data_IF_556651433478
#
_entry.id   IF_556651433478
#
_cell.length_a   1.000
_cell.length_b   1.000
_cell.length_c   1.000
_cell.angle_alpha   90.00
_cell.angle_beta   90.00
_cell.angle_gamma   90.00
#
_symmetry.space_group_name_H-M   'P 1'
#
loop_
_entity.id
_entity.type
_entity.pdbx_description
1 polymer ?
#
# COMPACT_ATOMS: atom_id res chain seq x y z
N UNK A 1 -4.99 12.65 15.10
CA UNK A 1 -5.11 12.73 13.82
C UNK A 1 -6.54 12.42 13.15
N UNK A 2 -7.58 13.45 12.73
CA UNK A 2 -8.84 12.93 12.19
C UNK A 2 -8.69 12.86 10.93
N UNK A 3 -7.82 13.08 9.94
CA UNK A 3 -8.17 13.14 8.58
C UNK A 3 -8.74 11.02 8.17
N UNK A 4 -9.78 11.14 7.37
CA UNK A 4 -10.42 10.18 6.38
C UNK A 4 -9.84 10.03 5.45
N UNK A 5 -9.91 9.02 4.59
CA UNK A 5 -9.51 8.54 3.31
C UNK A 5 -10.23 9.73 2.27
N UNK A 6 -11.27 9.71 2.55
CA UNK A 6 -11.33 11.55 1.76
C UNK A 6 -10.80 12.63 1.56
N UNK A 7 -10.40 12.92 2.95
CA UNK A 7 -9.04 14.39 3.28
C UNK A 7 -7.77 13.77 2.52
N UNK A 8 -7.27 12.77 2.22
CA UNK A 8 -6.31 12.13 1.34
C UNK A 8 -6.58 12.05 0.34
N UNK A 9 -7.51 11.74 -0.14
CA UNK A 9 -7.92 11.81 -1.64
C UNK A 9 -7.89 13.20 -2.13
N UNK A 10 -8.41 14.07 -1.79
CA UNK A 10 -8.65 15.37 -1.38
C UNK A 10 -7.32 16.03 -1.80
N UNK A 11 -6.80 15.71 -1.11
CA UNK A 11 -4.96 16.25 -0.85
C UNK A 11 -4.27 15.79 -2.16
N UNK A 12 -4.45 14.66 -2.55
CA UNK A 12 -3.57 14.34 -3.98
C UNK A 12 -4.08 14.77 -5.46
N UNK A 13 -5.54 14.92 -5.06
CA UNK A 13 -6.58 16.01 -5.51
C UNK A 13 -6.31 16.88 -6.00
N UNK A 14 -5.42 17.86 -5.15
CA UNK A 14 -5.39 19.06 -5.09
C UNK A 14 -3.86 19.02 -5.68
N UNK A 15 -3.03 18.74 -5.36
CA UNK A 15 -1.19 18.27 -5.75
C UNK A 15 -1.47 17.87 -7.25
N UNK A 16 -2.22 17.26 -7.58
CA UNK A 16 -2.29 16.33 -9.22
C UNK A 16 -3.16 17.74 -9.88
N UNK A 17 -3.99 18.58 -9.81
CA UNK A 17 -4.72 19.38 -10.63
C UNK A 17 -3.01 20.57 -10.60
N UNK A 18 -2.78 20.92 -10.23
CA UNK A 18 -1.36 21.85 -10.09
C UNK A 18 -0.39 21.44 -11.18
N UNK A 19 -0.34 20.26 -11.22
CA UNK A 19 0.96 19.72 -12.10
C UNK A 19 0.10 20.18 -13.61
N UNK A 20 0.91 20.31 -14.93
CA UNK A 20 0.85 20.68 -16.16
C UNK A 20 0.52 19.01 -16.73
N UNK A 21 0.34 18.70 -16.70
CA UNK A 21 -0.22 17.02 -17.02
C UNK A 21 -0.76 15.93 -15.80
N UNK A 22 -2.41 15.97 -15.96
CA UNK A 22 -2.27 14.32 -15.26
C UNK A 22 -1.38 13.21 -15.08
N UNK A 23 -0.94 12.98 -13.76
CA UNK A 23 0.08 12.43 -12.96
C UNK A 23 -0.10 10.42 -13.06
N UNK A 24 0.99 9.79 -13.04
CA UNK A 24 0.51 8.35 -12.84
C UNK A 24 0.64 8.48 -11.14
N UNK A 25 -0.63 7.79 -10.40
CA UNK A 25 -0.59 7.95 -9.59
C UNK A 25 0.22 6.57 -8.82
N UNK A 26 0.97 6.59 -8.03
CA UNK A 26 1.81 5.52 -7.44
C UNK A 26 1.54 5.40 -5.99
N UNK A 27 0.82 4.67 -5.01
CA UNK A 27 0.70 4.28 -3.88
C UNK A 27 1.08 3.21 -3.18
N UNK A 28 2.09 3.12 -1.96
CA UNK A 28 2.03 2.35 -1.05
C UNK A 28 1.44 1.90 0.22
N UNK A 29 1.17 1.06 0.59
CA UNK A 29 0.42 0.05 2.18
C UNK A 29 -0.93 1.30 1.72
N UNK A 30 -1.56 2.23 3.21
CA UNK A 30 -2.44 3.15 2.98
C UNK A 30 -2.59 3.83 1.50
N UNK A 31 -1.30 4.62 1.08
CA UNK A 31 -1.40 5.69 -0.25
C UNK A 31 -1.65 4.65 -1.25
N UNK A 32 -1.63 3.43 -1.22
CA UNK A 32 -2.06 2.68 -2.29
C UNK A 32 -3.67 2.13 -2.03
N UNK A 33 -4.20 2.25 -0.93
CA UNK A 33 -5.24 2.78 -1.02
C UNK A 33 -6.32 4.20 -1.08
N UNK A 34 -5.70 5.32 -1.13
CA UNK A 34 -5.51 6.27 -1.48
C UNK A 34 -5.90 6.26 -2.98
N UNK A 35 -5.01 6.01 -3.40
CA UNK A 35 -4.79 5.92 -4.92
C UNK A 35 -5.98 4.74 -5.65
N UNK A 36 -6.55 3.76 -4.96
CA UNK A 36 -7.61 3.13 -5.42
C UNK A 36 -8.76 4.02 -5.06
N UNK A 37 -8.82 4.59 -4.56
CA UNK A 37 -10.18 5.46 -3.80
C UNK A 37 -10.25 6.79 -5.25
N UNK A 38 -8.79 7.03 -5.04
CA UNK A 38 -8.82 8.53 -6.01
C UNK A 38 -9.17 8.32 -7.28
N UNK A 39 -8.61 7.38 -7.85
CA UNK A 39 -9.58 6.61 -8.96
C UNK A 39 -10.53 6.13 -9.33
N UNK A 40 -11.45 6.06 -8.47
CA UNK A 40 -12.85 5.98 -8.67
C UNK A 40 -13.63 7.00 -9.50
N UNK A 41 -12.82 8.22 -9.21
CA UNK A 41 -13.85 9.58 -9.41
C UNK A 41 -12.63 10.77 -10.49
N UNK A 42 -11.18 9.89 -10.12
CA UNK A 42 -10.60 11.25 -11.27
C UNK A 42 -9.85 10.32 -12.61
N UNK A 43 -9.58 11.00 -13.28
CA UNK A 43 -8.70 10.02 -14.29
C UNK A 43 -7.13 10.12 -13.99
N UNK A 44 -6.06 9.26 -14.36
CA UNK A 44 -4.81 9.14 -14.84
C UNK A 44 -4.29 8.07 -15.41
N UNK A 45 -3.23 8.63 -16.17
CA UNK A 45 -2.70 7.52 -17.42
C UNK A 45 -2.75 6.14 -16.88
N UNK A 46 -2.40 5.95 -15.47
CA UNK A 46 -1.80 4.64 -14.76
C UNK A 46 -2.39 4.75 -13.61
N UNK A 47 -2.38 3.95 -12.57
CA UNK A 47 -1.85 3.69 -11.20
C UNK A 47 -1.52 2.56 -10.81
N UNK A 48 -0.43 2.45 -10.04
CA UNK A 48 0.67 1.30 -8.75
C UNK A 48 -0.13 1.36 -7.72
N UNK A 49 0.04 0.22 -7.31
CA UNK A 49 -0.07 -0.25 -5.99
C UNK A 49 1.02 -1.32 -5.23
N UNK A 50 1.69 -0.58 -4.56
CA UNK A 50 2.79 -1.47 -3.76
C UNK A 50 2.43 -1.84 -2.29
N UNK A 51 2.27 -3.33 -2.31
CA UNK A 51 1.66 -3.49 -0.54
C UNK A 51 0.61 -2.78 -0.48
N UNK A 52 -0.50 -2.67 -1.02
CA UNK A 52 -1.07 -1.47 -1.05
C UNK A 52 -2.61 -2.54 -0.13
N UNK A 53 -3.16 -1.61 0.97
CA UNK A 53 -4.03 -1.83 1.62
C UNK A 53 -5.10 -2.31 0.97
N UNK A 54 -6.11 -3.65 0.93
CA UNK A 54 -6.42 -4.27 0.03
C UNK A 54 -8.15 -3.61 -0.59
N UNK A 55 -8.22 -4.03 -1.74
CA UNK A 55 -9.63 -3.08 -1.77
C UNK A 55 -11.37 -3.98 -1.04
N UNK A 56 -11.20 -4.88 -0.61
CA UNK A 56 -11.91 -5.63 -0.09
C UNK A 56 -11.88 -5.49 1.55
N UNK A 57 -10.73 -4.75 1.97
CA UNK A 57 -10.56 -3.64 3.28
C UNK A 57 -9.47 -4.55 4.37
N UNK A 58 -9.17 -3.94 5.33
CA UNK A 58 -8.15 -4.50 5.94
C UNK A 58 -8.61 -5.33 6.95
N UNK A 59 -9.71 -6.34 7.13
CA UNK A 59 -10.31 -6.83 8.07
C UNK A 59 -9.92 -8.12 8.50
N UNK A 60 -8.99 -8.74 7.38
CA UNK A 60 -8.32 -9.83 7.51
C UNK A 60 -6.73 -9.95 7.77
N UNK A 61 -6.64 -8.80 7.64
CA UNK A 61 -4.72 -7.77 8.24
C UNK A 61 -5.65 -8.08 9.90
N UNK A 62 -6.46 -7.26 10.20
CA UNK A 62 -6.73 -7.39 11.72
C UNK A 62 -6.95 -8.21 12.43
N UNK A 63 -7.73 -9.63 12.01
CA UNK A 63 -7.80 -10.61 12.74
C UNK A 63 -6.16 -11.15 12.40
N UNK A 64 -5.46 -11.15 11.66
CA UNK A 64 -4.17 -11.43 11.65
C UNK A 64 -3.45 -11.31 12.79
N UNK A 65 -3.86 -10.06 13.36
CA UNK A 65 -2.79 -9.25 14.08
C UNK A 65 -3.49 -9.39 15.86
N UNK A 66 -4.85 -9.62 15.45
CA UNK A 66 -5.38 -10.50 16.81
C UNK A 66 -5.33 -11.27 17.25
N UNK A 67 -4.69 -12.13 16.27
CA UNK A 67 -4.56 -13.77 17.05
C UNK A 67 -3.06 -13.74 16.89
N UNK A 68 -2.10 -12.86 16.72
CA UNK A 68 -0.63 -12.56 16.56
C UNK A 68 -0.46 -11.79 18.00
N UNK A 69 -0.91 -10.76 18.08
CA UNK A 69 -0.69 -9.71 18.92
C UNK A 69 -2.06 -9.21 19.34
N UNK A 70 -2.88 -9.97 20.48
CA UNK A 70 -4.43 -9.11 21.02
C UNK A 70 -4.01 -8.09 22.04
N UNK A 71 -2.74 -8.13 22.47
CA UNK A 71 -2.56 -7.03 23.69
C UNK A 71 -2.01 -5.40 22.81
N UNK A 72 -1.63 -5.97 21.64
CA UNK A 72 -1.66 -4.83 20.85
C UNK A 72 -2.14 -3.93 20.01
N UNK A 73 -3.39 -5.17 18.91
CA UNK A 73 -4.71 -4.70 19.00
C UNK A 73 -5.59 -3.86 20.17
N UNK A 74 -5.64 -4.52 21.07
CA UNK A 74 -5.90 -3.63 22.18
C UNK A 74 -5.73 -2.53 22.40
N UNK A 75 -4.58 -2.58 22.68
CA UNK A 75 -3.85 -1.00 22.99
C UNK A 75 -4.06 -0.24 21.79
N UNK A 76 -3.90 -0.33 20.45
CA UNK A 76 -4.77 0.83 19.45
C UNK A 76 -5.90 1.02 19.79
N UNK A 77 -6.75 -0.27 20.06
CA UNK A 77 -7.97 0.22 19.57
C UNK A 77 -8.38 1.20 21.24
N UNK A 78 -7.57 0.88 22.01
CA UNK A 78 -8.30 1.66 23.61
C UNK A 78 -7.62 2.86 23.43
N UNK A 79 -6.51 3.48 22.74
CA UNK A 79 -5.39 4.45 22.41
C UNK A 79 -6.45 5.61 21.12
N UNK A 80 -6.65 4.75 19.66
CA UNK A 80 -7.61 5.04 19.04
C UNK A 80 -5.82 5.44 18.25
N UNK A 81 -5.05 4.85 18.39
CA UNK A 81 -3.77 5.13 17.60
C UNK A 81 -3.03 3.71 17.05
N UNK A 82 -3.10 3.70 15.61
CA UNK A 82 -2.40 2.69 15.04
C UNK A 82 -0.90 2.62 15.03
N UNK A 83 -0.18 3.57 15.45
CA UNK A 83 1.48 3.55 15.65
C UNK A 83 1.46 2.41 16.96
N UNK A 84 1.00 1.62 17.98
CA UNK A 84 0.38 1.25 19.03
C UNK A 84 1.32 -0.39 17.97
N UNK A 85 0.70 -0.97 17.14
CA UNK A 85 1.02 -2.01 16.40
C UNK A 85 2.25 -2.08 15.40
N UNK A 86 3.33 -0.94 15.47
CA UNK A 86 4.71 -0.58 14.99
C UNK A 86 5.66 -0.09 15.77
N UNK A 87 5.03 0.49 17.50
CA UNK A 87 5.40 1.77 17.81
C UNK A 87 6.51 1.40 18.77
N UNK A 88 7.48 0.38 18.58
CA UNK A 88 8.88 0.00 19.10
C UNK A 88 9.70 -0.98 17.95
N UNK A 89 10.83 -0.33 18.22
CA UNK A 89 11.41 -1.68 16.94
C UNK A 89 11.35 -2.77 16.73
N UNK A 90 11.19 -3.48 17.73
CA UNK A 90 10.95 -5.10 17.78
C UNK A 90 10.06 -5.13 16.94
N UNK A 91 8.46 -4.53 17.26
CA UNK A 91 7.15 -4.42 16.30
C UNK A 91 7.39 -4.14 15.08
N UNK A 92 8.39 -2.80 14.64
CA UNK A 92 8.37 -2.42 13.62
C UNK A 92 9.01 -3.37 12.57
N UNK A 93 10.60 -3.87 13.19
CA UNK A 93 11.46 -5.16 12.60
C UNK A 93 10.53 -5.93 12.18
N UNK A 94 9.57 -6.74 12.86
CA UNK A 94 8.86 -8.08 12.42
C UNK A 94 7.79 -7.75 11.91
N UNK A 95 6.87 -6.64 11.36
CA UNK A 95 5.76 -6.04 10.58
C UNK A 95 5.98 -5.59 9.42
N UNK A 96 7.29 -4.92 9.57
CA UNK A 96 7.98 -3.84 8.25
C UNK A 96 8.61 -4.35 7.31
N UNK A 97 9.72 -4.81 8.09
CA UNK A 97 11.12 -4.81 7.52
C UNK A 97 11.44 -6.67 7.39
N UNK A 98 12.30 -7.24 6.16
CA UNK A 98 12.52 -8.33 5.91
C UNK A 98 13.35 -8.40 6.90
N UNK A 99 13.92 -9.40 6.96
CA UNK A 99 15.43 -10.28 7.75
C UNK A 99 16.80 -10.05 7.12
N UNK A 100 16.47 -9.46 6.03
CA UNK A 100 17.83 -8.92 5.26
C UNK A 100 18.14 -7.61 5.66
N UNK A 101 17.52 -6.82 6.06
CA UNK A 101 17.43 -5.56 6.44
C UNK A 101 18.42 -5.23 7.00
N UNK A 102 19.32 -4.38 6.59
CA UNK A 102 20.09 -4.20 7.94
C UNK A 102 19.88 -3.47 9.26
N UNK A 103 20.46 -3.73 10.21
CA UNK A 103 19.54 -2.86 11.97
C UNK A 103 19.53 -1.92 12.06
N UNK A 104 20.63 -0.94 11.60
CA UNK A 104 21.49 0.52 11.30
C UNK A 104 19.94 1.28 10.38
N UNK A 105 19.67 0.48 9.46
CA UNK A 105 18.41 1.03 8.45
C UNK A 105 17.00 0.82 9.38
N UNK A 106 17.19 -0.40 10.19
CA UNK A 106 15.72 -0.27 10.60
C UNK A 106 15.55 0.45 11.31
N UNK A 107 16.59 1.16 12.26
CA UNK A 107 16.57 2.32 13.50
C UNK A 107 16.34 3.24 12.48
N UNK A 108 17.01 3.81 11.46
CA UNK A 108 16.94 4.54 10.90
C UNK A 108 15.42 5.39 10.55
N UNK A 109 15.00 3.80 10.26
CA UNK A 109 13.52 4.02 9.29
C UNK A 109 12.43 4.34 10.63
N UNK A 110 12.79 3.66 11.12
CA UNK A 110 12.14 3.20 12.44
C UNK A 110 11.72 4.76 13.07
N UNK A 111 12.99 5.87 13.48
CA UNK A 111 13.06 7.09 13.84
C UNK A 111 12.31 7.87 13.01
N UNK A 112 11.57 7.69 11.56
CA UNK A 112 10.91 8.25 11.14
C UNK A 112 9.37 8.09 10.91
N UNK A 113 9.06 6.98 11.32
CA UNK A 113 7.53 6.66 12.12
C UNK A 113 7.01 7.19 12.48
N UNK A 114 6.07 7.80 12.17
CA UNK A 114 4.78 9.21 13.01
C UNK A 114 3.40 8.07 13.30
N UNK A 115 2.39 8.70 13.84
CA UNK A 115 1.53 8.38 13.98
C UNK A 115 0.38 8.50 12.71
N UNK A 116 -0.17 7.02 12.49
CA UNK A 116 -1.52 7.88 11.53
C UNK A 116 -2.49 7.70 11.97
N UNK A 117 -3.58 8.01 11.20
CA UNK A 117 -4.90 8.37 10.98
C UNK A 117 -5.45 7.21 11.70
N UNK A 118 -6.30 7.21 13.29
CA UNK A 118 -7.64 6.37 13.03
C UNK A 118 -8.69 6.10 12.41
N UNK A 119 -8.80 7.37 11.68
CA UNK A 119 -9.84 7.76 11.01
C UNK A 119 -10.29 6.58 9.95
N UNK A 120 -9.05 7.16 8.94
CA UNK A 120 -8.29 6.65 7.98
C UNK A 120 -8.49 5.04 8.31
N UNK A 121 -8.03 4.63 9.31
CA UNK A 121 -7.68 2.90 9.39
C UNK A 121 -9.45 2.09 9.16
N UNK A 122 -10.35 3.23 10.33
CA UNK A 122 -12.08 2.37 10.05
C UNK A 122 -12.43 2.55 8.78
N UNK A 123 -11.80 3.67 7.77
CA UNK A 123 -12.19 3.71 6.70
C UNK A 123 -11.73 2.14 5.80
N UNK A 124 -10.95 2.25 5.88
CA UNK A 124 -9.81 0.99 5.13
C UNK A 124 -10.21 0.29 6.08
N UNK A 125 -10.85 -0.68 6.96
CA UNK A 125 -11.65 -1.82 8.00
C UNK A 125 -12.29 -2.18 6.91
N UNK A 126 -13.48 -1.30 6.72
CA UNK A 126 -14.73 -1.56 6.12
C UNK A 126 -15.75 -0.53 5.73
N UNK A 127 -15.69 1.02 6.28
CA UNK A 127 -16.35 1.71 6.41
C UNK A 127 -16.46 2.13 4.67
N UNK A 128 -15.08 2.69 4.16
CA UNK A 128 -15.20 3.43 2.80
C UNK A 128 -14.51 3.00 1.62
N UNK A 129 -14.77 1.37 1.08
CA UNK A 129 -14.07 0.44 1.10
C UNK A 129 -14.07 0.87 -0.60
N UNK A 130 -12.59 0.85 -2.06
CA UNK A 130 -12.56 0.93 -2.92
C UNK A 130 -13.56 0.16 -3.84
N UNK A 131 -14.29 0.77 -4.79
CA UNK A 131 -14.83 0.29 -6.03
C UNK A 131 -14.32 -0.24 -7.17
N UNK A 132 -13.50 -1.02 -7.43
CA UNK A 132 -12.91 -1.53 -8.43
C UNK A 132 -13.14 -1.36 -9.85
N UNK A 133 -14.49 -1.42 -9.73
CA UNK A 133 -15.27 -1.36 -11.61
C UNK A 133 -15.97 0.09 -11.71
N UNK A 134 -15.31 0.81 -11.16
CA UNK A 134 -15.16 2.31 -11.35
C UNK A 134 -14.06 2.81 -11.88
N UNK A 135 -12.74 1.95 -11.50
CA UNK A 135 -11.48 2.80 -12.10
C UNK A 135 -11.34 2.20 -13.79
N UNK A 136 -10.83 2.70 -14.47
CA UNK A 136 -10.61 2.70 -16.00
C UNK A 136 -8.96 2.62 -16.26
N UNK A 137 -7.93 3.60 -15.47
CA UNK A 137 -7.26 3.28 -15.48
C UNK A 137 -5.95 2.34 -15.51
N UNK A 138 -5.25 1.58 -16.68
CA UNK A 138 -4.48 0.79 -16.06
C UNK A 138 -3.57 0.95 -14.98
N UNK A 139 -3.72 -0.27 -14.50
CA UNK A 139 -3.18 -1.24 -12.73
C UNK A 139 -2.37 -2.12 -13.25
N UNK A 140 -0.99 -1.63 -11.99
CA UNK A 140 -0.11 -2.35 -11.88
C UNK A 140 -0.12 -3.03 -9.93
N UNK A 141 -0.38 -3.83 -9.93
CA UNK A 141 -0.14 -4.33 -8.25
C UNK A 141 1.07 -5.56 -8.15
N UNK A 142 1.42 -4.80 -7.10
CA UNK A 142 3.10 -5.26 -7.05
C UNK A 142 2.92 -5.66 -5.53
N UNK A 143 3.22 -7.03 -4.86
CA UNK A 143 3.61 -7.15 -3.65
C UNK A 143 4.57 -7.67 -3.05
N UNK A 144 4.87 -7.73 -2.04
CA UNK A 144 5.97 -8.64 -1.31
C UNK A 144 5.86 -10.27 -0.34
N UNK A 145 6.93 -11.25 -0.64
CA UNK A 145 6.52 -12.53 -0.32
C UNK A 145 6.28 -12.29 1.24
N UNK A 146 7.52 -11.28 1.65
CA UNK A 146 6.99 -11.44 3.35
C UNK A 146 6.37 -10.59 4.14
N UNK A 147 5.33 -9.98 3.09
CA UNK A 147 4.55 -8.94 3.94
C UNK A 147 3.64 -9.35 4.70
N UNK A 148 3.67 -9.19 6.08
CA UNK A 148 2.88 -9.31 7.37
C UNK A 148 2.03 -8.12 7.22
N UNK A 149 1.47 -7.37 6.77
CA UNK A 149 0.28 -6.62 6.74
C UNK A 149 -0.60 -6.68 5.81
N UNK A 150 -0.19 -6.93 4.52
CA UNK A 150 -1.45 -7.46 3.54
C UNK A 150 -0.17 -8.73 2.87
N UNK A 151 -1.10 -10.24 2.73
CA UNK A 151 -0.73 -11.42 2.16
C UNK A 151 -0.48 -11.54 0.79
N UNK A 152 0.28 -12.47 0.11
CA UNK A 152 0.25 -11.94 -1.24
C UNK A 152 -1.03 -12.89 -1.76
N UNK A 153 -1.74 -13.25 -1.29
CA UNK A 153 -2.98 -13.93 -1.19
C UNK A 153 -4.16 -12.72 -1.19
N UNK A 154 -4.01 -11.37 -0.11
CA UNK A 154 -4.77 -10.21 -0.54
C UNK A 154 -4.53 -9.23 -1.77
N UNK A 155 -3.15 -9.45 -1.84
CA UNK A 155 -2.73 -8.44 -2.85
C UNK A 155 -3.20 -8.99 -4.40
N UNK A 156 -2.85 -10.50 -3.99
CA UNK A 156 -3.23 -11.05 -5.50
C UNK A 156 -5.24 -10.59 -5.99
N UNK A 157 -5.87 -10.73 -4.84
CA UNK A 157 -7.30 -10.44 -4.63
C UNK A 157 -7.88 -9.26 -5.31
N UNK A 158 -6.56 -7.79 -4.68
CA UNK A 158 -6.75 -6.72 -5.07
C UNK A 158 -6.46 -6.82 -6.72
N UNK A 159 -4.88 -7.23 -7.32
CA UNK A 159 -5.08 -7.54 -8.88
C UNK A 159 -6.43 -8.34 -9.53
N UNK A 160 -7.35 -9.01 -8.75
CA UNK A 160 -8.12 -9.88 -9.70
C UNK A 160 -9.57 -8.32 -9.85
N UNK A 161 -9.54 -8.00 -8.48
CA UNK A 161 -10.34 -7.00 -8.58
C UNK A 161 -10.25 -5.98 -9.67
N UNK A 162 -9.10 -5.33 -10.31
CA UNK A 162 -8.50 -4.81 -11.25
C UNK A 162 -8.64 -5.05 -12.24
N UNK A 163 -8.68 -6.29 -12.69
CA UNK A 163 -8.57 -7.65 -13.97
C UNK A 163 -7.02 -7.91 -14.14
N UNK A 164 -6.30 -7.52 -13.36
CA UNK A 164 -5.18 -7.72 -13.71
C UNK A 164 -4.33 -8.74 -12.49
N UNK A 165 -2.93 -8.91 -12.90
CA UNK A 165 -2.59 -9.98 -12.17
C UNK A 165 -1.44 -9.47 -11.19
N UNK A 166 -1.10 -9.58 -9.65
CA UNK A 166 -0.08 -9.18 -9.08
C UNK A 166 0.61 -10.13 -8.86
N UNK A 167 1.92 -9.12 -9.12
CA UNK A 167 3.55 -9.55 -9.08
C UNK A 167 4.08 -9.32 -7.67
N UNK A 168 4.39 -10.92 -7.49
CA UNK A 168 5.00 -10.76 -5.81
C UNK A 168 6.62 -11.14 -5.63
N UNK A 169 7.19 -9.67 -4.96
CA UNK A 169 8.83 -9.78 -5.32
C UNK A 169 9.11 -11.19 -4.07
N UNK A 170 10.08 -11.66 -4.36
CA UNK A 170 10.54 -12.97 -3.05
C UNK A 170 11.30 -12.16 -2.42
N UNK A 171 12.09 -12.37 -0.96
CA UNK A 171 12.72 -12.32 -0.12
C UNK A 171 12.91 -10.58 0.11
N UNK A 172 11.31 -9.95 0.14
CA UNK A 172 10.73 -8.25 0.56
C UNK A 172 9.74 -8.58 1.65
N UNK A 173 9.96 -7.78 2.19
CA UNK A 173 8.47 -7.53 3.35
C UNK A 173 7.46 -5.68 2.95
N UNK A 174 7.44 -5.76 3.70
CA UNK A 174 6.26 -4.84 3.77
C UNK A 174 6.46 -3.32 3.26
N UNK A 175 8.01 -2.94 3.60
CA UNK A 175 8.31 -1.56 3.12
C UNK A 175 9.28 -1.66 1.54
N UNK A 176 8.31 -2.14 0.58
CA UNK A 176 8.80 -2.97 -0.73
C UNK A 176 10.21 -1.74 -1.16
N UNK A 177 9.38 -0.68 -1.09
CA UNK A 177 10.90 0.62 -1.46
C UNK A 177 12.02 0.96 -1.05
N UNK A 178 11.93 0.36 0.71
CA UNK A 178 13.32 0.63 1.25
C UNK A 178 13.89 -0.88 1.64
N UNK A 179 13.46 -2.44 0.85
CA UNK A 179 13.94 -3.12 1.07
C UNK A 179 15.37 -3.29 0.40
N UNK A 180 16.35 -4.02 0.71
CA UNK A 180 17.06 -4.28 -0.19
C UNK A 180 16.60 -4.93 -1.06
N UNK A 181 17.32 -4.82 -2.95
CA UNK A 181 16.67 -4.96 -4.26
C UNK A 181 14.93 -4.35 -4.62
N UNK A 182 15.24 -2.82 -3.96
CA UNK A 182 14.25 -1.90 -3.76
C UNK A 182 14.41 -1.37 -5.29
N UNK A 183 15.39 -1.31 -6.16
CA UNK A 183 15.78 -1.08 -7.35
C UNK A 183 14.94 -1.89 -8.35
N UNK A 184 14.44 -3.20 -8.04
CA UNK A 184 13.78 -4.15 -9.24
C UNK A 184 12.32 -3.81 -9.13
N UNK A 185 12.22 -3.06 -7.73
CA UNK A 185 10.50 -2.77 -7.72
C UNK A 185 10.71 -1.35 -8.49
N UNK A 186 11.30 -0.28 -8.84
CA UNK A 186 11.22 0.98 -9.33
C UNK A 186 11.47 0.60 -10.86
N UNK A 187 12.89 -0.34 -11.13
CA UNK A 187 13.06 -0.61 -12.37
C UNK A 187 11.20 -1.61 -13.11
N UNK A 188 10.28 -2.45 -12.50
CA UNK A 188 9.47 -2.89 -12.64
C UNK A 188 8.49 -2.05 -13.36
N UNK A 189 8.26 -0.78 -12.06
CA UNK A 189 7.41 0.55 -12.64
C UNK A 189 7.88 0.53 -14.30
N UNK A 190 8.90 1.21 -13.56
CA UNK A 190 9.24 2.30 -15.17
C UNK A 190 9.26 1.25 -16.30
N UNK A 191 9.59 0.02 -16.31
CA UNK A 191 9.42 -0.67 -17.44
C UNK A 191 8.07 -0.88 -17.83
N UNK A 192 6.99 -0.99 -16.86
CA UNK A 192 5.70 -0.96 -17.30
C UNK A 192 5.10 0.21 -17.79
N UNK A 193 5.44 1.33 -16.91
CA UNK A 193 4.96 2.54 -17.78
C UNK A 193 5.51 2.95 -19.32
N UNK A 194 7.17 2.12 -19.32
CA UNK A 194 7.23 2.68 -20.78
C UNK A 194 6.44 1.99 -21.89
N UNK A 195 6.58 0.45 -21.50
CA UNK A 195 5.20 -0.21 -22.38
C UNK A 195 4.20 0.52 -22.35
N UNK A 196 3.19 0.74 -21.64
CA UNK A 196 2.34 1.81 -21.69
C UNK A 196 2.12 2.38 -22.99
N UNK A 197 2.65 3.89 -23.09
CA UNK A 197 3.53 4.62 -23.53
C UNK A 197 3.49 4.27 -24.85
N UNK A 198 4.19 3.07 -25.21
CA UNK A 198 4.68 2.60 -26.42
C UNK A 198 3.75 2.15 -27.41
N UNK A 199 2.44 1.32 -26.67
CA UNK A 199 1.61 0.60 -26.82
C UNK A 199 1.49 -0.43 -27.37
N UNK A 200 2.90 -1.62 -26.89
CA UNK A 200 3.52 -2.45 -26.61
C UNK A 200 3.13 -3.09 -26.00
N UNK A 201 2.48 -4.69 -26.49
CA UNK A 201 1.92 -5.70 -25.79
C UNK A 201 2.75 -6.26 -24.50
N UNK A 202 2.29 -6.26 -23.69
CA UNK A 202 2.97 -7.49 -22.60
C UNK A 202 3.65 -8.90 -23.25
N UNK A 203 5.41 -8.16 -23.02
CA UNK A 203 5.69 -9.64 -22.74
C UNK A 203 5.38 -10.82 -22.32
N UNK A 204 5.55 -11.97 -22.92
CA UNK A 204 4.63 -13.17 -22.55
C UNK A 204 6.45 -13.67 -21.22
N UNK A 205 6.13 -14.37 -20.22
CA UNK A 205 6.76 -14.99 -19.39
C UNK A 205 7.94 -15.82 -19.93
#
# INVERSE_FOLDING_TARGET
MHSTIADYVDDVATVANELPSRPVVIGHSMGGFIVQKYLESHSAPAGVLLGAAPSGGIWRSTLRTLRRRPRALLAETLTLSPYRLVGTLELARDHMFSAQMPEADVERYFALLQEDSHRAMLDMLVLNLPKPKRVTAPMLVLGAEHDHAFSPKEVRATARAYGTEAEIFPNMAHHMLLEPGWERVAERIDGWLRQLQSGAPKSPE
#
